data_IF_817800595004
#
_entry.id   IF_817800595004
#
_cell.length_a   1.000
_cell.length_b   1.000
_cell.length_c   1.000
_cell.angle_alpha   90.00
_cell.angle_beta   90.00
_cell.angle_gamma   90.00
#
_symmetry.space_group_name_H-M   'P 1'
#
loop_
_entity.id
_entity.type
_entity.pdbx_description
1 polymer ?
#
# COMPACT_ATOMS: atom_id res chain seq x y z
N UNK A 1 4.44 -32.71 0.46
CA UNK A 1 3.69 -31.95 1.39
C UNK A 1 2.59 -31.23 0.92
N UNK A 2 1.46 -31.80 2.18
CA UNK A 2 -0.15 -31.07 1.96
C UNK A 2 -0.25 -29.76 3.14
N UNK A 3 -0.78 -28.96 1.82
CA UNK A 3 -1.12 -27.30 2.58
C UNK A 3 -2.85 -27.41 2.14
N UNK A 4 -3.14 -26.49 2.76
CA UNK A 4 -4.61 -26.11 2.86
C UNK A 4 -4.76 -25.06 2.00
N UNK A 5 -5.98 -24.60 1.01
CA UNK A 5 -6.03 -23.99 0.09
C UNK A 5 -7.39 -23.67 -0.62
N UNK A 6 -7.76 -22.68 -0.70
CA UNK A 6 -9.24 -21.91 -1.29
C UNK A 6 -8.98 -21.95 -2.65
N UNK A 7 -9.47 -22.92 -3.61
CA UNK A 7 -9.67 -22.86 -5.14
C UNK A 7 -10.87 -22.33 -5.46
N UNK A 8 -11.15 -21.11 -6.16
CA UNK A 8 -12.11 -20.67 -6.76
C UNK A 8 -12.31 -21.00 -8.16
N UNK A 9 -13.24 -21.69 -8.47
CA UNK A 9 -13.67 -22.13 -9.84
C UNK A 9 -13.91 -21.25 -10.96
N UNK A 10 -13.86 -19.99 -10.45
CA UNK A 10 -13.80 -18.66 -11.83
C UNK A 10 -11.82 -18.58 -12.30
N UNK A 11 -11.30 -19.06 -10.96
CA UNK A 11 -9.72 -18.96 -11.33
C UNK A 11 -8.78 -20.07 -12.62
N UNK A 12 -10.13 -20.76 -12.69
CA UNK A 12 -9.48 -22.49 -13.29
C UNK A 12 -9.97 -21.87 -14.98
N UNK A 13 -8.56 -22.03 -15.87
CA UNK A 13 -8.74 -21.38 -17.25
C UNK A 13 -8.94 -22.81 -17.64
N UNK A 14 -8.34 -23.88 -17.75
CA UNK A 14 -8.47 -24.95 -18.48
C UNK A 14 -9.76 -25.52 -18.13
N UNK A 15 -10.84 -25.63 -19.47
CA UNK A 15 -12.20 -25.99 -19.23
C UNK A 15 -12.94 -27.43 -18.97
N UNK A 16 -11.58 -28.43 -18.60
CA UNK A 16 -12.19 -29.79 -18.58
C UNK A 16 -11.83 -29.94 -16.90
N UNK A 17 -10.71 -29.26 -16.37
CA UNK A 17 -10.84 -28.77 -15.07
C UNK A 17 -11.88 -28.11 -14.60
N UNK A 18 -12.31 -27.46 -14.81
CA UNK A 18 -13.36 -26.51 -14.45
C UNK A 18 -14.83 -27.42 -14.33
N UNK A 19 -15.25 -28.17 -15.43
CA UNK A 19 -16.42 -29.00 -15.66
C UNK A 19 -16.13 -29.66 -14.41
N UNK A 20 -14.93 -30.81 -14.36
CA UNK A 20 -14.94 -31.87 -13.20
C UNK A 20 -15.11 -30.79 -12.10
N UNK A 21 -14.52 -29.67 -11.40
CA UNK A 21 -14.46 -29.05 -10.22
C UNK A 21 -15.95 -29.31 -9.99
N UNK A 22 -16.43 -28.08 -10.62
CA UNK A 22 -18.00 -28.65 -10.37
C UNK A 22 -18.51 -29.56 -10.05
N UNK A 23 -18.38 -30.80 -10.25
CA UNK A 23 -19.03 -31.76 -10.24
C UNK A 23 -18.65 -32.56 -9.29
N UNK A 24 -17.54 -31.93 -8.31
CA UNK A 24 -17.26 -33.00 -7.11
C UNK A 24 -18.04 -32.69 -6.17
N UNK A 25 -17.82 -33.44 -5.23
CA UNK A 25 -18.52 -33.72 -4.07
C UNK A 25 -17.34 -33.58 -2.57
N UNK A 26 -18.06 -32.99 -1.40
CA UNK A 26 -16.73 -33.47 -0.23
C UNK A 26 -16.27 -34.73 -0.33
N UNK A 27 -15.21 -34.53 -0.13
CA UNK A 27 -14.00 -36.04 -0.13
C UNK A 27 -13.73 -36.55 -1.53
N UNK A 28 -14.00 -35.68 -2.27
CA UNK A 28 -13.73 -36.76 -3.70
C UNK A 28 -12.18 -35.89 -3.95
N UNK A 29 -11.63 -36.60 -5.19
CA UNK A 29 -10.44 -35.51 -5.22
C UNK A 29 -9.94 -35.47 -6.63
N UNK A 30 -9.43 -34.66 -7.26
CA UNK A 30 -8.88 -34.68 -8.67
C UNK A 30 -7.28 -34.23 -9.05
N UNK A 31 -6.91 -34.71 -9.99
CA UNK A 31 -5.28 -34.36 -10.23
C UNK A 31 -5.16 -33.15 -11.39
N UNK A 32 -4.60 -32.25 -11.19
CA UNK A 32 -4.76 -31.17 -12.43
C UNK A 32 -3.07 -31.24 -12.40
N UNK A 33 -2.81 -30.45 -13.90
CA UNK A 33 -1.26 -29.38 -13.73
C UNK A 33 -1.40 -28.57 -13.23
N UNK A 34 -0.57 -28.16 -12.44
CA UNK A 34 -0.63 -26.04 -11.59
C UNK A 34 -0.15 -25.42 -13.04
N UNK A 35 0.69 -25.55 -14.03
CA UNK A 35 1.00 -24.47 -14.95
C UNK A 35 -0.17 -24.23 -16.11
N UNK A 36 -0.97 -25.22 -16.50
CA UNK A 36 -1.74 -25.19 -17.76
C UNK A 36 -3.55 -24.72 -16.88
N UNK A 37 -3.60 -24.96 -15.52
CA UNK A 37 -4.87 -25.11 -15.06
C UNK A 37 -5.42 -23.60 -15.12
N UNK A 38 -4.40 -22.88 -14.63
CA UNK A 38 -4.58 -21.49 -14.12
C UNK A 38 -4.12 -20.15 -14.81
N UNK A 39 -4.93 -19.24 -14.83
CA UNK A 39 -4.42 -17.97 -16.33
C UNK A 39 -3.13 -17.05 -15.36
N UNK A 40 -3.72 -16.71 -14.22
CA UNK A 40 -2.63 -16.29 -13.21
C UNK A 40 -1.93 -16.98 -12.42
N UNK A 41 -0.74 -17.04 -12.11
CA UNK A 41 0.40 -17.64 -11.36
C UNK A 41 0.34 -17.23 -9.88
N UNK A 42 -0.39 -15.48 -9.64
CA UNK A 42 -0.88 -15.43 -8.09
C UNK A 42 -1.66 -16.24 -7.64
N UNK A 43 -2.61 -16.91 -8.86
CA UNK A 43 -3.84 -17.82 -7.90
C UNK A 43 -3.39 -18.88 -7.67
N UNK A 44 -2.69 -19.80 -8.93
CA UNK A 44 -1.92 -20.78 -8.39
C UNK A 44 -1.03 -21.08 -7.07
N UNK A 45 -0.21 -20.04 -7.04
CA UNK A 45 0.55 -19.68 -6.01
C UNK A 45 -0.21 -19.59 -4.45
N UNK A 46 -1.52 -18.55 -4.20
CA UNK A 46 -2.43 -18.89 -3.39
C UNK A 46 -2.87 -20.30 -3.10
N UNK A 47 -3.41 -20.41 -3.92
CA UNK A 47 -4.13 -22.07 -3.89
C UNK A 47 -3.16 -22.88 -2.66
N UNK A 48 -1.52 -23.33 -3.45
CA UNK A 48 -0.54 -23.70 -3.05
C UNK A 48 0.24 -23.05 -1.85
N UNK A 49 -0.13 -22.20 -1.42
CA UNK A 49 0.45 -21.38 -0.43
C UNK A 49 2.12 -21.27 -0.79
N UNK A 50 2.62 -21.04 -1.71
CA UNK A 50 3.76 -20.48 -1.90
C UNK A 50 3.93 -19.36 -2.00
N UNK A 51 5.26 -18.84 -2.20
CA UNK A 51 5.69 -17.40 -2.63
C UNK A 51 6.41 -17.28 -3.71
N UNK A 52 5.92 -16.27 -4.40
CA UNK A 52 7.08 -15.68 -5.51
C UNK A 52 8.09 -16.10 -6.33
N UNK A 53 8.97 -16.64 -5.33
CA UNK A 53 10.34 -17.82 -5.35
C UNK A 53 10.53 -18.65 -5.11
N UNK A 54 9.64 -19.32 -4.98
CA UNK A 54 9.46 -20.74 -4.69
C UNK A 54 8.13 -20.82 -6.25
N UNK A 55 8.39 -19.82 -7.47
CA UNK A 55 7.49 -20.36 -8.71
C UNK A 55 8.06 -21.57 -9.26
N UNK A 56 9.23 -21.97 -9.13
CA UNK A 56 9.28 -23.42 -9.59
C UNK A 56 8.97 -24.40 -9.39
N UNK A 57 8.06 -24.53 -7.95
CA UNK A 57 7.67 -25.68 -7.42
C UNK A 57 6.66 -26.10 -8.52
N UNK A 58 5.59 -24.99 -8.79
CA UNK A 58 4.38 -25.12 -9.43
C UNK A 58 4.31 -26.11 -10.89
N UNK A 59 5.78 -26.38 -10.64
CA UNK A 59 5.71 -27.89 -12.14
C UNK A 59 5.48 -28.92 -11.25
N UNK A 60 4.34 -29.40 -12.20
CA UNK A 60 4.16 -30.60 -12.06
C UNK A 60 2.32 -31.19 -12.09
N UNK A 61 2.02 -32.80 -11.41
CA UNK A 61 0.80 -32.88 -11.28
C UNK A 61 0.33 -32.82 -9.86
N UNK A 62 -0.71 -31.72 -9.25
CA UNK A 62 -1.13 -31.70 -8.07
C UNK A 62 -2.24 -32.63 -7.77
N UNK A 63 -2.34 -33.07 -6.67
CA UNK A 63 -3.79 -33.97 -6.31
C UNK A 63 -4.37 -32.92 -5.11
N UNK A 64 -5.19 -32.65 -5.66
CA UNK A 64 -6.21 -31.64 -4.89
C UNK A 64 -7.70 -32.64 -4.00
N UNK A 65 -7.76 -32.79 -2.87
CA UNK A 65 -8.88 -33.29 -1.82
C UNK A 65 -9.67 -32.24 -1.44
N UNK A 66 -11.14 -32.31 -1.81
CA UNK A 66 -11.98 -30.98 -1.79
C UNK A 66 -12.71 -31.39 -0.30
N UNK A 67 -12.41 -30.81 0.67
CA UNK A 67 -12.39 -30.77 2.27
C UNK A 67 -14.27 -30.21 2.33
N UNK A 68 -14.20 -28.57 1.14
CA UNK A 68 -15.58 -28.46 2.08
C UNK A 68 -15.53 -27.45 0.68
N UNK A 69 -17.06 -27.71 0.41
CA UNK A 69 -17.55 -26.60 -1.04
C UNK A 69 -18.04 -25.00 -0.27
N UNK A 70 -18.11 -24.39 -0.71
CA UNK A 70 -18.49 -22.74 -0.58
C UNK A 70 -19.20 -22.35 -1.94
N UNK A 71 -20.45 -22.13 -1.51
CA UNK A 71 -21.39 -21.35 -2.39
C UNK A 71 -21.31 -19.58 -2.52
N UNK A 72 -20.55 -19.23 -3.33
CA UNK A 72 -20.33 -17.91 -3.24
C UNK A 72 -21.56 -16.60 -4.07
N UNK A 73 -22.84 -16.06 -3.46
CA UNK A 73 -23.34 -15.53 -3.97
C UNK A 73 -23.41 -14.09 -3.79
N UNK A 74 -23.85 -13.59 -4.90
CA UNK A 74 -23.44 -11.83 -4.38
C UNK A 74 -24.77 -11.26 -3.05
N UNK A 75 -24.21 -10.38 -1.91
CA UNK A 75 -24.86 -10.35 -0.73
C UNK A 75 -26.24 -9.57 -1.72
N UNK A 76 -27.50 -9.14 -0.79
CA UNK A 76 -28.71 -8.59 -0.82
C UNK A 76 -27.81 -7.05 -0.29
N UNK A 77 -28.83 -6.13 -0.88
CA UNK A 77 -28.14 -4.81 -0.80
C UNK A 77 -28.81 -4.27 0.60
N UNK A 78 -28.95 -4.42 1.89
CA UNK A 78 -30.00 -4.78 3.06
C UNK A 78 -29.03 -4.03 3.99
N UNK A 79 -29.67 -4.11 5.19
CA UNK A 79 -29.31 -3.99 6.56
C UNK A 79 -28.05 -4.42 7.10
N UNK A 80 -28.54 -5.92 7.04
CA UNK A 80 -27.23 -6.93 7.40
C UNK A 80 -25.45 -7.11 6.49
N UNK A 81 -25.59 -6.68 5.37
CA UNK A 81 -24.96 -6.21 4.73
C UNK A 81 -24.43 -4.82 4.83
N UNK A 82 -25.12 -3.78 5.43
CA UNK A 82 -24.92 -2.63 5.91
C UNK A 82 -23.81 -2.46 7.16
N UNK A 83 -24.62 -3.41 8.27
CA UNK A 83 -23.79 -3.89 9.42
C UNK A 83 -22.39 -4.72 9.49
N UNK A 84 -22.42 -5.62 8.36
CA UNK A 84 -20.91 -5.98 8.29
C UNK A 84 -20.20 -5.20 7.67
N UNK A 85 -20.34 -4.21 6.81
CA UNK A 85 -18.99 -3.64 6.01
C UNK A 85 -19.23 -2.37 7.16
N UNK A 86 -20.21 -1.75 7.35
CA UNK A 86 -19.61 -0.40 8.13
C UNK A 86 -19.99 -0.57 9.62
N UNK A 87 -20.15 -1.50 10.26
CA UNK A 87 -20.77 -1.57 11.80
C UNK A 87 -21.99 -1.51 12.22
N UNK A 88 -22.61 -1.70 13.48
CA UNK A 88 -24.06 -1.76 13.69
C UNK A 88 -24.60 -0.52 13.86
N UNK A 89 -25.64 -0.56 13.07
CA UNK A 89 -26.55 1.01 12.65
C UNK A 89 -25.70 2.19 12.27
N UNK A 90 -24.35 2.07 11.84
CA UNK A 90 -23.71 2.90 11.17
C UNK A 90 -24.49 3.44 9.86
N UNK A 91 -25.14 3.00 9.27
CA UNK A 91 -26.10 3.21 7.95
C UNK A 91 -27.21 1.86 8.02
N UNK A 92 -28.18 2.94 7.74
CA UNK A 92 -29.86 2.55 7.75
C UNK A 92 -29.97 2.15 6.35
N UNK A 93 -29.99 3.03 5.28
CA UNK A 93 -30.19 3.35 4.22
C UNK A 93 -29.79 2.61 2.75
N UNK A 94 -29.94 2.02 1.64
CA UNK A 94 -29.27 2.04 0.64
C UNK A 94 -28.38 3.14 0.11
N UNK A 95 -29.25 4.13 0.15
CA UNK A 95 -28.85 5.88 -0.63
C UNK A 95 -27.50 6.20 0.39
N UNK A 96 -27.13 5.71 1.44
CA UNK A 96 -26.35 6.03 3.09
C UNK A 96 -25.04 5.31 1.86
N UNK A 97 -25.90 3.95 2.01
CA UNK A 97 -24.73 2.78 1.84
C UNK A 97 -23.79 3.17 0.51
N UNK A 98 -24.66 3.40 -0.67
CA UNK A 98 -23.86 3.87 -1.94
C UNK A 98 -23.13 5.06 -1.76
N UNK A 99 -23.47 6.57 -1.10
CA UNK A 99 -23.02 7.29 -1.01
C UNK A 99 -21.49 7.08 -0.40
N UNK A 100 -21.54 6.30 0.79
CA UNK A 100 -20.30 6.01 1.23
C UNK A 100 -19.10 4.98 0.76
N UNK A 101 -19.98 4.31 -0.07
CA UNK A 101 -18.67 3.77 -0.58
C UNK A 101 -18.11 4.31 -1.77
N UNK A 102 -19.16 5.47 -2.50
CA UNK A 102 -18.89 6.08 -3.43
C UNK A 102 -17.40 7.33 -2.74
N UNK A 103 -18.03 7.70 -1.46
CA UNK A 103 -16.82 8.32 -0.75
C UNK A 103 -15.67 7.85 -0.20
N UNK A 104 -15.80 6.82 0.03
CA UNK A 104 -14.64 6.11 0.19
C UNK A 104 -13.71 5.39 -0.94
N UNK A 105 -14.22 5.35 -2.18
CA UNK A 105 -13.68 5.42 -3.47
C UNK A 105 -13.18 6.55 -4.20
N UNK A 106 -13.57 7.27 -3.67
CA UNK A 106 -13.25 8.84 -4.23
C UNK A 106 -11.62 8.89 -3.13
N UNK A 107 -11.93 8.79 -1.66
CA UNK A 107 -10.63 8.96 -1.06
C UNK A 107 -9.84 8.31 -1.57
N UNK A 108 -9.72 6.93 -1.82
CA UNK A 108 -8.56 5.89 -2.48
C UNK A 108 -8.03 6.76 -3.16
N UNK A 109 -8.63 7.17 -4.54
CA UNK A 109 -8.26 7.18 -5.76
C UNK A 109 -7.35 8.82 -5.78
N UNK A 110 -8.36 9.77 -4.47
CA UNK A 110 -7.47 10.76 -3.88
C UNK A 110 -6.05 10.54 -3.62
N UNK A 111 -6.32 10.06 -2.81
CA UNK A 111 -5.09 9.18 -2.38
C UNK A 111 -3.81 8.25 -3.23
N UNK A 112 -3.95 8.01 -4.62
CA UNK A 112 -3.81 7.45 -5.22
C UNK A 112 -2.97 8.61 -6.03
N UNK A 113 -3.77 9.71 -6.48
CA UNK A 113 -3.57 11.08 -7.18
C UNK A 113 -2.19 12.13 -6.55
N UNK A 114 -2.67 11.95 -5.39
CA UNK A 114 -1.83 12.34 -4.66
C UNK A 114 -0.39 12.14 -4.46
N UNK A 115 0.08 10.69 -4.13
CA UNK A 115 0.93 9.90 -4.55
C UNK A 115 1.76 10.09 -5.92
N UNK A 116 0.74 9.77 -6.51
CA UNK A 116 1.34 10.32 -7.77
C UNK A 116 1.66 11.54 -8.30
N UNK A 117 1.41 12.52 -7.95
CA UNK A 117 1.71 14.34 -7.96
C UNK A 117 3.10 14.18 -7.47
N UNK A 118 2.50 13.57 -5.84
CA UNK A 118 4.23 14.26 -4.94
C UNK A 118 5.41 13.49 -6.02
N UNK A 119 5.21 12.19 -6.12
CA UNK A 119 6.24 11.83 -6.82
C UNK A 119 6.75 12.49 -8.24
N UNK A 120 5.58 12.62 -9.09
CA UNK A 120 6.23 13.24 -10.39
C UNK A 120 7.17 14.82 -9.91
N UNK A 121 6.57 15.45 -8.76
CA UNK A 121 6.57 16.46 -8.05
C UNK A 121 8.24 16.45 -7.98
N UNK A 122 8.49 15.67 -6.72
CA UNK A 122 9.81 15.34 -6.76
C UNK A 122 10.92 14.60 -7.95
N UNK A 123 10.28 13.95 -8.59
CA UNK A 123 11.17 13.35 -9.71
C UNK A 123 11.70 15.09 -10.78
N UNK A 124 10.84 15.93 -10.50
CA UNK A 124 10.74 16.63 -11.68
C UNK A 124 12.38 18.23 -10.58
N UNK A 125 12.02 17.95 -9.65
CA UNK A 125 12.77 18.53 -8.74
C UNK A 125 14.27 18.11 -8.82
N UNK A 126 14.51 16.44 -8.58
CA UNK A 126 15.48 15.87 -8.64
C UNK A 126 16.16 16.30 -9.96
N UNK A 127 15.52 16.64 -11.26
CA UNK A 127 16.77 17.30 -12.01
C UNK A 127 17.38 18.39 -11.78
N UNK A 128 17.47 19.21 -10.99
CA UNK A 128 17.84 20.04 -10.71
C UNK A 128 19.58 19.60 -10.42
N UNK A 129 20.13 20.86 -11.20
CA UNK A 129 21.66 20.65 -11.27
C UNK A 129 22.37 20.81 -9.43
N UNK A 130 22.67 19.73 -9.63
CA UNK A 130 23.22 20.06 -8.15
C UNK A 130 24.36 19.17 -7.93
N UNK A 131 25.84 20.19 -7.57
CA UNK A 131 27.27 19.23 -7.41
C UNK A 131 27.16 18.88 -5.80
N UNK A 132 27.07 17.53 -6.23
CA UNK A 132 27.99 16.91 -4.75
C UNK A 132 28.87 16.98 -4.66
N UNK A 133 29.79 16.69 -3.54
CA UNK A 133 31.52 16.73 -3.46
C UNK A 133 31.00 15.07 -3.18
N UNK A 134 31.33 14.44 -4.10
CA UNK A 134 30.98 12.87 -4.50
C UNK A 134 31.89 12.30 -3.47
N UNK A 135 33.29 12.44 -3.86
CA UNK A 135 34.66 11.89 -3.19
C UNK A 135 34.86 12.01 -2.29
N UNK A 136 34.25 13.40 -1.29
CA UNK A 136 34.04 13.42 -0.11
C UNK A 136 33.30 12.88 0.81
N UNK A 137 32.09 12.70 0.26
CA UNK A 137 31.24 12.08 0.64
C UNK A 137 31.01 10.64 0.77
N UNK A 138 31.76 10.25 -0.34
CA UNK A 138 32.36 8.78 0.11
C UNK A 138 33.26 8.59 1.42
N UNK A 139 34.07 9.36 1.02
CA UNK A 139 35.33 9.32 2.49
C UNK A 139 34.37 9.24 3.84
N UNK A 140 33.69 10.57 3.56
CA UNK A 140 33.06 10.51 5.17
C UNK A 140 32.18 9.25 5.09
N UNK A 141 31.30 8.54 5.02
CA UNK A 141 30.48 7.03 4.71
C UNK A 141 31.24 6.07 5.52
N UNK A 142 32.47 5.91 4.44
CA UNK A 142 33.58 4.63 4.73
C UNK A 142 33.97 5.19 6.08
N UNK A 143 34.07 6.09 7.14
CA UNK A 143 34.61 6.80 8.42
C UNK A 143 33.63 6.42 9.60
N UNK A 144 32.37 6.10 8.93
CA UNK A 144 31.22 6.44 9.97
C UNK A 144 30.84 5.13 10.63
N UNK A 145 30.22 5.00 11.47
CA UNK A 145 29.97 3.92 12.28
C UNK A 145 31.24 2.87 12.97
N UNK A 146 30.50 1.82 14.05
CA UNK A 146 30.81 1.13 14.41
C UNK A 146 31.90 -0.22 13.41
N UNK A 147 30.99 -0.25 12.74
CA UNK A 147 31.91 -1.27 11.07
C UNK A 147 31.12 -0.34 10.07
N UNK A 148 32.13 0.27 9.23
CA UNK A 148 32.18 1.13 8.43
C UNK A 148 31.94 0.14 6.76
N UNK A 149 30.95 0.28 5.95
CA UNK A 149 31.01 0.04 4.62
C UNK A 149 32.50 0.09 4.44
N UNK A 150 32.35 -1.21 3.39
CA UNK A 150 33.66 -0.97 2.00
C UNK A 150 33.54 -0.32 1.00
N UNK A 151 34.54 -0.33 0.29
CA UNK A 151 34.06 1.14 -1.04
C UNK A 151 33.68 0.43 -1.62
N UNK A 152 33.52 -1.02 -2.23
CA UNK A 152 32.85 -1.91 -2.84
C UNK A 152 31.53 -1.45 -2.94
N UNK A 153 30.96 -1.51 -1.28
CA UNK A 153 29.59 -1.65 -0.52
C UNK A 153 29.38 0.03 -0.78
N UNK A 154 29.61 0.88 -0.87
CA UNK A 154 29.65 2.43 -1.02
C UNK A 154 29.31 2.57 -2.70
N UNK A 155 30.51 1.91 -3.17
CA UNK A 155 30.18 2.00 -5.13
C UNK A 155 28.62 1.03 -5.41
N UNK A 156 28.51 0.61 -5.14
CA UNK A 156 27.37 -0.44 -5.22
C UNK A 156 26.18 0.73 -5.08
N UNK A 157 26.06 0.81 -3.49
CA UNK A 157 24.70 1.69 -2.99
C UNK A 157 24.79 3.53 -2.90
N UNK A 158 25.92 4.03 -4.11
CA UNK A 158 25.93 5.01 -4.11
C UNK A 158 24.87 5.76 -5.34
N UNK A 159 24.05 5.06 -6.27
CA UNK A 159 23.13 5.85 -6.77
C UNK A 159 22.42 6.38 -6.26
N UNK A 160 21.92 5.48 -5.06
CA UNK A 160 20.23 5.64 -4.33
C UNK A 160 20.56 6.56 -3.23
N UNK A 161 22.51 6.48 -2.36
CA UNK A 161 22.92 7.44 -1.35
C UNK A 161 22.76 8.77 -2.36
N UNK A 162 23.32 8.95 -3.42
CA UNK A 162 23.12 10.30 -4.05
C UNK A 162 22.06 10.99 -4.44
N UNK A 163 21.02 10.11 -4.57
CA UNK A 163 19.75 10.39 -4.82
C UNK A 163 18.92 10.96 -3.50
N UNK A 164 19.37 10.24 -2.37
CA UNK A 164 18.78 10.26 -0.73
C UNK A 164 18.88 11.94 -0.55
N UNK A 165 20.67 12.10 -0.70
CA UNK A 165 20.95 13.16 -0.12
C UNK A 165 20.59 14.29 -1.10
N UNK A 166 20.59 14.13 -2.09
CA UNK A 166 20.17 15.13 -3.34
C UNK A 166 18.74 15.73 -2.98
N UNK A 167 17.76 14.48 -2.29
CA UNK A 167 16.25 15.18 -1.70
C UNK A 167 16.34 15.65 -0.55
N UNK A 168 17.22 15.13 0.27
CA UNK A 168 17.26 15.66 1.35
C UNK A 168 17.54 17.40 1.31
N UNK A 169 18.99 17.78 0.57
CA UNK A 169 18.44 18.74 0.11
C UNK A 169 17.84 19.83 -0.45
N UNK A 170 17.15 19.27 -1.26
CA UNK A 170 15.82 19.83 -2.09
C UNK A 170 14.83 20.18 -0.78
N UNK A 171 14.75 19.18 0.17
CA UNK A 171 13.36 19.44 0.95
C UNK A 171 13.99 20.05 2.45
N UNK A 172 15.02 19.88 2.70
CA UNK A 172 15.65 20.99 3.87
C UNK A 172 15.49 22.58 2.90
N UNK A 173 15.54 22.51 1.58
CA UNK A 173 15.90 23.98 1.34
C UNK A 173 14.03 24.35 1.20
N UNK A 174 13.08 23.69 0.75
CA UNK A 174 12.05 24.13 0.14
C UNK A 174 11.03 24.26 2.14
N UNK A 175 11.74 23.54 2.92
CA UNK A 175 11.63 23.44 4.88
C UNK A 175 11.43 25.75 5.03
N UNK A 176 12.98 25.20 4.86
CA UNK A 176 13.70 26.69 4.85
C UNK A 176 13.02 27.97 3.95
N UNK A 177 12.98 28.14 2.70
CA UNK A 177 12.19 28.90 2.28
C UNK A 177 10.38 28.98 2.16
N UNK A 178 9.87 28.16 2.68
CA UNK A 178 8.74 27.82 2.52
C UNK A 178 8.21 28.10 3.79
N UNK A 179 8.78 27.63 4.67
CA UNK A 179 8.63 27.58 6.39
C UNK A 179 7.82 26.60 7.00
N UNK A 180 7.88 25.59 5.94
CA UNK A 180 7.43 24.20 5.84
C UNK A 180 8.07 23.32 7.11
N UNK A 181 7.56 23.44 8.76
CA UNK A 181 8.00 23.13 9.27
C UNK A 181 6.69 22.13 10.41
N UNK A 182 6.95 21.11 11.11
CA UNK A 182 6.06 20.96 11.96
C UNK A 182 6.09 21.15 13.29
N UNK A 183 5.16 22.15 13.93
CA UNK A 183 5.07 22.24 15.24
C UNK A 183 4.23 21.19 16.46
N UNK A 184 4.96 20.93 17.61
CA UNK A 184 4.38 19.99 18.31
C UNK A 184 2.62 19.63 18.58
N UNK A 185 1.88 20.68 18.79
CA UNK A 185 0.64 20.99 18.64
C UNK A 185 -0.37 20.33 17.16
N UNK A 186 0.74 20.43 15.84
CA UNK A 186 0.23 20.07 14.70
C UNK A 186 0.38 18.75 14.63
N UNK A 187 1.62 18.13 14.85
CA UNK A 187 1.70 16.59 15.43
C UNK A 187 1.04 15.84 16.00
N UNK A 188 0.73 16.51 17.62
CA UNK A 188 -0.52 15.93 18.52
C UNK A 188 -1.64 15.59 17.62
N UNK A 189 -2.18 17.35 17.09
CA UNK A 189 -3.59 16.71 16.50
C UNK A 189 -3.16 15.69 15.38
N UNK A 190 -2.39 15.68 14.85
CA UNK A 190 -2.30 14.44 13.37
C UNK A 190 -1.96 13.58 14.42
N UNK A 191 -1.49 13.00 14.91
CA UNK A 191 -1.52 11.72 16.06
C UNK A 191 -2.94 11.22 16.48
N UNK A 192 -3.51 12.14 17.18
CA UNK A 192 -5.00 12.10 17.40
C UNK A 192 -6.12 11.59 16.19
N UNK A 193 -6.12 12.69 14.75
CA UNK A 193 -6.86 11.81 13.87
C UNK A 193 -6.61 10.92 12.97
N UNK A 194 -4.73 9.84 13.59
CA UNK A 194 -4.48 9.06 13.17
C UNK A 194 -5.46 7.84 13.94
N UNK A 195 -5.20 7.63 15.09
CA UNK A 195 -5.75 7.55 16.34
C UNK A 195 -7.08 6.92 15.86
N UNK A 196 -7.77 8.15 15.81
CA UNK A 196 -9.45 8.15 15.46
C UNK A 196 -9.35 6.98 14.31
N UNK A 197 -8.98 7.78 13.06
CA UNK A 197 -9.32 6.58 11.98
C UNK A 197 -9.09 5.83 11.72
N UNK A 198 -7.82 4.94 12.64
CA UNK A 198 -7.45 3.74 12.90
C UNK A 198 -8.41 2.92 13.90
N UNK A 199 -8.57 3.81 14.73
CA UNK A 199 -10.33 3.19 15.76
C UNK A 199 -11.55 2.72 14.97
N UNK A 200 -11.55 3.74 14.31
CA UNK A 200 -13.07 3.80 13.11
C UNK A 200 -12.96 2.86 12.58
N UNK A 201 -11.85 2.03 11.61
CA UNK A 201 -11.31 0.86 10.86
C UNK A 201 -11.62 -0.20 11.81
N UNK A 202 -11.51 -0.47 12.98
CA UNK A 202 -12.09 -1.77 14.09
C UNK A 202 -13.27 -1.38 14.82
N UNK A 203 -14.24 -0.68 14.25
CA UNK A 203 -15.28 -0.57 14.42
C UNK A 203 -15.60 -0.04 16.11
N UNK A 204 -14.45 0.22 16.79
CA UNK A 204 -14.28 0.75 18.62
C UNK A 204 -14.52 2.38 18.52
N UNK A 205 -15.82 2.19 19.10
CA UNK A 205 -15.53 4.36 19.57
C UNK A 205 -15.11 4.15 20.82
N UNK A 206 -14.09 5.44 21.11
CA UNK A 206 -13.32 5.69 21.99
C UNK A 206 -13.49 6.68 22.12
N UNK A 207 -14.05 7.68 23.43
CA UNK A 207 -14.13 8.57 24.22
C UNK A 207 -12.56 9.83 23.49
N UNK A 208 -12.84 11.43 23.48
CA UNK A 208 -12.00 12.23 23.05
C UNK A 208 -11.00 12.17 23.65
N UNK A 209 -10.65 11.74 25.16
CA UNK A 209 -9.93 12.14 26.08
C UNK A 209 -9.03 10.61 25.79
N UNK A 210 -9.69 9.60 25.83
CA UNK A 210 -8.91 8.05 25.94
C UNK A 210 -8.07 8.26 24.22
N UNK A 211 -8.50 8.85 23.56
CA UNK A 211 -8.08 8.69 21.83
C UNK A 211 -7.09 9.89 21.75
N UNK A 212 -6.79 10.76 22.62
CA UNK A 212 -6.12 12.29 23.09
C UNK A 212 -4.66 11.08 23.94
N UNK A 213 -5.21 10.65 24.68
CA UNK A 213 -4.29 9.70 25.65
C UNK A 213 -3.27 8.81 24.84
N UNK A 214 -3.87 8.13 23.59
CA UNK A 214 -3.29 6.73 23.07
C UNK A 214 -2.32 7.78 22.34
N UNK A 215 -2.71 9.05 21.30
CA UNK A 215 -1.69 10.04 20.71
C UNK A 215 -0.87 10.02 21.45
N UNK A 216 -0.84 10.54 22.61
CA UNK A 216 0.51 11.04 23.47
C UNK A 216 1.64 9.64 23.33
N UNK A 217 0.85 8.36 23.81
CA UNK A 217 1.66 7.42 24.37
C UNK A 217 2.79 7.22 22.88
N UNK A 218 2.01 7.13 21.69
CA UNK A 218 2.46 7.55 19.95
C UNK A 218 3.59 7.70 20.31
N UNK A 219 3.28 9.32 20.94
CA UNK A 219 4.43 9.98 20.45
C UNK A 219 5.22 10.05 21.84
N UNK A 220 5.57 9.61 22.76
CA UNK A 220 6.58 9.34 23.57
C UNK A 220 7.28 8.25 22.91
N UNK A 221 6.96 7.23 22.03
CA UNK A 221 7.93 6.28 21.06
C UNK A 221 8.65 7.09 20.22
N UNK A 222 10.34 7.77 20.30
CA UNK A 222 10.63 8.27 19.88
C UNK A 222 10.65 8.72 17.84
N UNK A 223 10.38 7.03 17.76
CA UNK A 223 10.30 6.60 16.36
C UNK A 223 9.15 6.23 15.74
N UNK A 224 8.27 6.19 16.60
CA UNK A 224 7.13 6.60 16.60
C UNK A 224 6.61 7.78 15.92
N UNK A 225 7.19 8.86 17.02
CA UNK A 225 6.88 10.55 16.84
C UNK A 225 8.00 10.86 15.46
N UNK A 226 8.91 10.69 15.21
CA UNK A 226 9.73 10.51 14.12
C UNK A 226 9.06 10.35 12.42
N UNK A 227 8.15 9.19 12.45
CA UNK A 227 7.35 8.75 11.27
C UNK A 227 6.74 9.46 11.08
N UNK A 228 5.45 10.04 12.18
CA UNK A 228 4.66 10.78 12.19
C UNK A 228 4.88 12.18 11.64
N UNK A 229 5.71 12.55 12.22
CA UNK A 229 6.61 13.91 11.87
C UNK A 229 7.16 13.72 9.96
N UNK A 230 7.78 12.91 9.75
CA UNK A 230 7.94 12.97 8.63
C UNK A 230 6.65 13.14 7.41
N UNK A 231 5.52 11.98 7.85
CA UNK A 231 4.34 11.70 7.48
C UNK A 231 3.72 13.01 7.21
N UNK A 232 3.39 13.82 8.34
CA UNK A 232 2.88 15.52 8.46
C UNK A 232 3.29 16.52 7.56
N UNK A 233 4.79 16.34 7.42
CA UNK A 233 5.90 16.89 6.77
C UNK A 233 5.68 16.55 5.26
N UNK A 234 5.05 15.58 4.77
CA UNK A 234 5.28 15.13 3.72
C UNK A 234 3.72 15.77 3.27
N UNK A 235 2.68 15.71 3.94
CA UNK A 235 1.49 16.03 3.91
C UNK A 235 1.68 17.30 3.76
N UNK A 236 2.34 18.49 4.50
CA UNK A 236 2.20 20.02 4.24
C UNK A 236 3.12 19.89 3.23
N UNK A 237 3.89 19.52 2.34
CA UNK A 237 4.99 19.50 0.84
C UNK A 237 3.65 19.19 0.24
N UNK A 238 2.74 18.61 0.11
CA UNK A 238 1.96 18.20 -0.92
C UNK A 238 0.98 19.13 -1.08
N UNK A 239 0.62 19.63 -0.18
CA UNK A 239 -0.62 21.05 -0.32
C UNK A 239 -0.10 22.24 -0.50
N UNK A 240 1.27 22.28 -0.48
CA UNK A 240 2.06 23.46 -0.67
C UNK A 240 2.66 23.17 -2.03
N UNK A 241 2.78 22.04 -2.86
CA UNK A 241 3.05 21.72 -4.43
C UNK A 241 1.62 21.92 -4.94
N UNK A 242 0.67 21.28 -4.57
CA UNK A 242 -0.76 21.62 -4.92
C UNK A 242 -1.01 23.20 -5.20
N UNK A 243 -0.45 24.18 -4.32
CA UNK A 243 -1.16 25.53 -3.96
C UNK A 243 0.27 26.12 -5.12
N UNK A 244 1.47 25.79 -5.55
CA UNK A 244 2.42 26.36 -6.38
C UNK A 244 2.58 26.35 -7.63
N UNK A 245 2.14 25.17 -7.95
CA UNK A 245 1.88 24.45 -9.08
C UNK A 245 0.53 25.07 -9.97
N UNK A 246 0.42 25.56 -10.78
CA UNK A 246 -0.26 25.15 -11.79
C UNK A 246 -0.59 23.76 -12.59
N UNK A 247 -2.00 23.65 -11.79
CA UNK A 247 -2.56 21.62 -11.80
C UNK A 247 -3.20 21.74 -13.03
N UNK A 248 -2.99 20.48 -14.43
CA UNK A 248 -4.13 19.86 -14.90
C UNK A 248 -4.63 19.11 -14.89
N UNK A 249 -5.85 19.18 -14.90
CA UNK A 249 -6.14 17.69 -13.98
C UNK A 249 -6.58 17.36 -15.35
N UNK A 250 -6.72 16.09 -15.25
CA UNK A 250 -6.84 15.30 -16.58
C UNK A 250 -8.15 13.94 -16.02
N UNK A 251 -9.39 13.75 -16.80
CA UNK A 251 -9.95 12.64 -16.54
C UNK A 251 -9.44 11.23 -17.23
N UNK A 252 -8.83 10.30 -16.12
CA UNK A 252 -8.55 9.16 -16.57
C UNK A 252 -9.12 8.01 -16.08
N UNK A 253 -9.70 6.91 -16.74
CA UNK A 253 -10.34 5.17 -16.18
C UNK A 253 -8.82 5.18 -15.46
N UNK A 254 -9.04 4.25 -14.10
CA UNK A 254 -8.52 3.69 -13.23
C UNK A 254 -7.49 2.86 -13.88
N UNK A 255 -7.62 2.13 -14.65
CA UNK A 255 -6.93 1.32 -15.71
C UNK A 255 -5.76 1.93 -16.50
N UNK A 256 -6.34 3.11 -16.76
CA UNK A 256 -4.73 3.80 -17.95
C UNK A 256 -4.22 4.52 -16.56
N UNK A 257 -4.80 5.13 -15.27
CA UNK A 257 -3.59 5.69 -14.13
C UNK A 257 -2.96 4.41 -13.89
N UNK A 258 -3.31 3.28 -13.60
CA UNK A 258 -2.29 2.71 -13.41
C UNK A 258 -1.25 1.84 -14.27
N UNK A 259 -1.51 2.36 -15.85
CA UNK A 259 -0.60 2.01 -16.96
C UNK A 259 0.55 3.42 -16.39
N UNK A 260 0.05 4.14 -16.19
CA UNK A 260 0.77 5.57 -16.05
C UNK A 260 1.80 5.47 -14.94
N UNK A 261 1.47 5.02 -13.43
CA UNK A 261 2.01 4.90 -12.52
C UNK A 261 3.08 3.60 -12.85
N UNK A 262 2.78 2.42 -13.41
CA UNK A 262 3.98 1.95 -13.48
C UNK A 262 4.88 2.10 -14.75
N UNK A 263 4.66 3.20 -15.51
CA UNK A 263 5.52 3.12 -16.26
C UNK A 263 6.75 4.69 -15.82
N UNK A 264 5.79 5.67 -14.84
CA UNK A 264 6.97 6.25 -13.84
C UNK A 264 7.68 5.59 -13.13
N UNK A 265 7.21 4.29 -12.75
CA UNK A 265 8.60 3.47 -11.63
C UNK A 265 9.19 2.98 -12.85
N UNK A 266 9.15 2.60 -13.98
CA UNK A 266 10.78 2.76 -14.69
C UNK A 266 11.74 3.81 -15.20
#
# INVERSE_FOLDING_TARGET
MVKEGRLGVKSISDRRLKKAALLLKKGDTISFSASKSFEDDFDLLQLLGLSEDEKGATIGLFKLNLKTIYHVEPATIDKDLFDKVFGQDAINTKAEFLSKIQEDIEGLYKRDCDIHFFNTVTDHLMKTKMNLPKNFMKKWISQQGETPPTVAEIDEQWPQTEKAMRWQLIEGKLQREHNLHVDKEELVAFAVKMVKSRMSQYGQMMDDQEVEKLALNVLENREQAEQLSEQLLQDKMLEFFKESFSLKLVDITYANFLKLVKKAKK
#
